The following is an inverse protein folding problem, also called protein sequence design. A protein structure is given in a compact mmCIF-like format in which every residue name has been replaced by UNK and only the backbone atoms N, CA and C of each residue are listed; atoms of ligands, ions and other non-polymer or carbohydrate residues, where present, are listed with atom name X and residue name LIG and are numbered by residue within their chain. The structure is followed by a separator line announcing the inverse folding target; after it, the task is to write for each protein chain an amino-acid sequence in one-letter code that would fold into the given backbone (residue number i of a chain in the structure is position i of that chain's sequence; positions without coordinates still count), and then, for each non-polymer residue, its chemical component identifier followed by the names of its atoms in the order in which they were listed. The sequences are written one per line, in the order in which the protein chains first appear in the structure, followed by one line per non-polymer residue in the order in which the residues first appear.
data_IF_403597973004
#
_entry.id   IF_403597973004
#
_cell.length_a   1.000
_cell.length_b   1.000
_cell.length_c   1.000
_cell.angle_alpha   90.00
_cell.angle_beta   90.00
_cell.angle_gamma   90.00
#
_symmetry.space_group_name_H-M   'P 1'
#
loop_
_entity.id
_entity.type
_entity.pdbx_description
1 polymer ?
#
# COMPACT_ATOMS: atom_id res chain seq x y z
N UNK A 1 -9.74 8.17 -38.85
CA UNK A 1 -9.55 7.34 -38.92
C UNK A 1 -7.43 7.83 -39.18
N UNK A 2 -6.86 8.20 -38.49
CA UNK A 2 -5.67 9.00 -38.60
C UNK A 2 -4.23 7.48 -39.03
N UNK A 3 -4.15 7.10 -40.44
CA UNK A 3 -3.12 6.36 -40.69
C UNK A 3 -1.56 6.82 -40.74
N UNK A 4 -1.07 6.69 -38.55
CA UNK A 4 0.37 6.57 -39.22
C UNK A 4 1.14 5.92 -40.33
N UNK A 5 1.52 6.74 -41.61
CA UNK A 5 2.40 6.12 -42.37
C UNK A 5 4.12 5.97 -41.99
N UNK A 6 4.81 4.79 -42.11
CA UNK A 6 6.07 4.90 -41.83
C UNK A 6 7.25 5.55 -42.35
N UNK A 7 7.53 6.62 -41.97
CA UNK A 7 8.57 7.94 -41.93
C UNK A 7 7.90 9.18 -42.21
N UNK A 8 6.22 9.53 -41.72
CA UNK A 8 5.79 10.95 -41.36
C UNK A 8 5.81 11.52 -40.17
N UNK A 9 6.93 11.11 -39.24
CA UNK A 9 6.33 11.63 -37.96
C UNK A 9 7.64 12.86 -37.86
N UNK A 10 7.27 13.74 -37.79
CA UNK A 10 8.49 15.01 -37.63
C UNK A 10 8.82 14.83 -35.82
N UNK A 11 10.53 15.33 -35.67
CA UNK A 11 10.71 15.59 -34.36
C UNK A 11 9.53 16.14 -33.00
N UNK A 12 8.93 17.13 -33.69
CA UNK A 12 7.66 17.75 -33.67
C UNK A 12 6.63 17.15 -32.93
N UNK A 13 6.16 16.26 -33.67
CA UNK A 13 4.94 15.09 -33.45
C UNK A 13 5.71 14.02 -32.59
N UNK A 14 6.69 13.66 -32.62
CA UNK A 14 7.11 12.98 -31.52
C UNK A 14 7.63 13.46 -30.26
N UNK A 15 8.22 14.81 -30.42
CA UNK A 15 8.34 15.45 -28.82
C UNK A 15 6.41 15.87 -28.51
N UNK A 16 5.80 16.25 -29.02
CA UNK A 16 4.70 16.35 -28.33
C UNK A 16 3.70 15.24 -28.45
N UNK A 17 3.64 13.94 -28.91
CA UNK A 17 2.88 12.75 -28.67
C UNK A 17 3.57 11.95 -27.54
N UNK A 18 4.86 12.26 -27.57
CA UNK A 18 5.81 11.50 -26.58
C UNK A 18 5.50 12.28 -25.39
N UNK A 19 5.93 13.60 -25.28
CA UNK A 19 5.84 14.86 -24.19
C UNK A 19 4.60 14.56 -23.60
N UNK A 20 3.36 14.89 -24.19
CA UNK A 20 1.90 14.46 -23.94
C UNK A 20 1.40 13.24 -23.07
N UNK A 21 1.89 12.20 -23.48
CA UNK A 21 1.54 10.81 -22.93
C UNK A 21 2.54 10.62 -21.73
N UNK A 22 3.66 11.54 -21.52
CA UNK A 22 4.33 10.95 -20.42
C UNK A 22 3.74 12.07 -19.45
N UNK A 23 3.61 12.82 -19.80
CA UNK A 23 2.43 13.93 -18.80
C UNK A 23 1.68 13.31 -18.01
N UNK A 24 0.91 13.32 -19.14
CA UNK A 24 -0.67 12.29 -18.82
C UNK A 24 -0.26 10.89 -17.97
N UNK A 25 1.03 10.63 -18.36
CA UNK A 25 1.02 9.13 -17.26
C UNK A 25 1.22 9.78 -15.62
N UNK A 26 2.50 10.64 -15.57
CA UNK A 26 2.62 11.75 -14.54
C UNK A 26 1.69 11.85 -13.47
N UNK A 27 0.50 12.73 -14.66
CA UNK A 27 -1.00 13.38 -13.64
C UNK A 27 -1.11 12.07 -13.26
N UNK A 28 -2.02 11.12 -14.18
CA UNK A 28 -2.56 10.25 -13.69
C UNK A 28 -2.13 9.14 -12.66
N UNK A 29 -1.07 9.28 -12.51
CA UNK A 29 0.00 8.40 -11.08
C UNK A 29 -0.65 9.19 -9.74
N UNK A 30 -0.70 11.10 -9.80
CA UNK A 30 -0.42 11.73 -8.70
C UNK A 30 -2.33 12.04 -8.28
N UNK A 31 -3.20 11.84 -9.29
CA UNK A 31 -4.88 11.66 -9.38
C UNK A 31 -5.12 9.74 -9.16
N UNK A 32 -4.30 9.42 -8.78
CA UNK A 32 -4.56 7.72 -8.03
C UNK A 32 -5.50 7.01 -9.52
N UNK A 33 -5.17 7.37 -10.57
CA UNK A 33 -6.21 6.79 -11.52
C UNK A 33 -5.37 5.54 -11.89
N UNK A 34 -3.73 5.58 -11.46
CA UNK A 34 -2.88 4.04 -11.96
C UNK A 34 -1.88 4.23 -10.79
N UNK A 35 -2.53 2.24 -10.32
CA UNK A 35 -1.77 1.60 -9.08
C UNK A 35 -0.46 1.63 -8.68
N UNK A 36 0.06 2.15 -7.56
CA UNK A 36 1.07 2.61 -7.26
C UNK A 36 1.71 1.24 -6.16
N UNK A 37 2.68 1.06 -6.68
CA UNK A 37 3.44 0.00 -5.74
C UNK A 37 3.47 0.15 -4.56
N UNK A 38 3.01 -0.79 -3.43
CA UNK A 38 3.08 -0.46 -2.19
C UNK A 38 4.61 -0.74 -1.69
N UNK A 39 4.74 0.57 -1.55
CA UNK A 39 6.85 0.30 -0.94
C UNK A 39 6.72 -0.78 0.42
N UNK A 40 5.73 -1.13 0.78
CA UNK A 40 5.81 -2.53 1.93
C UNK A 40 5.88 -3.43 1.72
N UNK A 41 5.41 -3.87 0.05
CA UNK A 41 5.10 -4.97 -0.51
C UNK A 41 6.69 -6.38 -0.79
N UNK A 42 7.48 -5.62 -0.56
CA UNK A 42 8.88 -6.65 -0.71
C UNK A 42 9.20 -7.59 0.82
N UNK A 43 8.55 -6.95 2.03
CA UNK A 43 8.85 -7.76 3.36
C UNK A 43 8.73 -7.03 4.57
N UNK A 44 7.03 -7.74 4.70
CA UNK A 44 6.29 -7.21 5.64
C UNK A 44 6.95 -7.45 6.99
N UNK A 45 7.88 -8.78 7.06
CA UNK A 45 8.41 -9.23 8.15
C UNK A 45 8.05 -10.63 8.90
N UNK A 46 8.22 -11.60 9.72
CA UNK A 46 7.43 -12.43 10.29
C UNK A 46 6.62 -12.37 11.18
N UNK A 47 6.28 -11.36 11.72
CA UNK A 47 5.45 -11.03 13.07
C UNK A 47 5.27 -9.87 13.04
N UNK A 48 3.93 -9.60 13.09
CA UNK A 48 3.37 -8.10 13.15
C UNK A 48 2.35 -8.26 14.97
N UNK A 49 2.19 -7.95 15.68
CA UNK A 49 1.70 -7.54 17.23
C UNK A 49 1.06 -6.05 16.81
N UNK A 50 -0.47 -6.75 17.12
CA UNK A 50 -1.69 -5.74 17.12
C UNK A 50 -1.95 -5.66 18.68
N UNK A 51 -2.10 -4.10 19.42
CA UNK A 51 -2.65 -3.70 20.44
C UNK A 51 -4.18 -3.51 19.80
N UNK A 52 -5.24 -3.88 20.36
CA UNK A 52 -6.91 -3.90 20.31
C UNK A 52 -7.77 -4.12 21.02
N UNK A 53 -8.88 -3.90 21.35
CA UNK A 53 -9.73 -3.94 22.32
C UNK A 53 -10.78 -5.45 21.82
N UNK A 54 -11.53 -6.09 22.98
CA UNK A 54 -12.51 -6.59 23.27
C UNK A 54 -13.24 -6.96 21.79
N UNK A 55 -13.87 -7.89 21.23
CA UNK A 55 -14.96 -7.61 20.27
C UNK A 55 -14.38 -6.47 19.34
N UNK A 56 -13.35 -5.88 18.99
CA UNK A 56 -13.32 -5.16 17.82
C UNK A 56 -12.43 -6.05 16.59
N UNK A 57 -12.29 -7.24 16.44
CA UNK A 57 -11.72 -7.45 15.19
C UNK A 57 -12.21 -9.32 15.04
N UNK A 58 -12.02 -9.64 13.57
CA UNK A 58 -12.66 -10.98 13.43
C UNK A 58 -11.59 -11.76 13.24
N UNK A 59 -11.70 -12.75 13.95
CA UNK A 59 -10.45 -13.63 13.45
C UNK A 59 -10.22 -14.36 12.27
N UNK A 60 -10.95 -14.16 11.58
CA UNK A 60 -11.37 -14.56 10.02
C UNK A 60 -9.83 -14.03 9.00
N UNK A 61 -10.32 -12.76 9.91
CA UNK A 61 -9.45 -11.02 8.71
C UNK A 61 -7.62 -11.85 8.83
N UNK A 62 -7.71 -12.68 10.37
CA UNK A 62 -6.00 -12.57 10.48
C UNK A 62 -5.25 -13.60 10.10
N UNK A 63 -6.37 -15.16 10.01
CA UNK A 63 -6.24 -15.81 9.30
C UNK A 63 -6.04 -15.84 7.86
N UNK A 64 -6.66 -15.03 7.11
CA UNK A 64 -6.66 -14.36 5.44
C UNK A 64 -5.45 -14.18 5.33
N UNK A 65 -4.98 -13.31 6.45
CA UNK A 65 -3.84 -12.27 6.38
C UNK A 65 -2.99 -12.76 5.93
N UNK A 66 -2.83 -13.64 7.31
CA UNK A 66 -2.12 -15.07 7.29
C UNK A 66 -1.42 -15.97 5.95
N UNK A 67 -2.70 -16.15 5.83
CA UNK A 67 -2.17 -17.04 4.24
C UNK A 67 -1.85 -16.37 3.34
N UNK A 68 -2.23 -14.99 3.17
CA UNK A 68 -1.85 -14.37 1.56
C UNK A 68 -0.63 -13.42 1.89
N UNK A 69 0.31 -13.68 3.26
CA UNK A 69 1.52 -12.48 3.71
C UNK A 69 2.54 -13.39 4.31
N UNK A 70 2.15 -14.76 4.81
CA UNK A 70 3.15 -15.25 5.52
C UNK A 70 2.79 -14.86 7.30
N UNK A 71 2.46 -13.78 7.59
CA UNK A 71 3.02 -12.95 8.65
C UNK A 71 1.85 -13.43 9.63
N UNK A 72 2.47 -13.25 10.85
CA UNK A 72 2.38 -14.28 11.99
C UNK A 72 1.13 -13.17 13.24
N UNK A 73 0.44 -12.92 12.92
CA UNK A 73 -0.16 -11.89 13.60
C UNK A 73 -0.37 -12.23 15.30
N UNK A 74 0.05 -11.51 16.33
CA UNK A 74 -0.11 -11.19 17.89
C UNK A 74 -1.12 -10.67 18.20
N UNK A 75 -2.01 -10.97 18.77
CA UNK A 75 -3.43 -9.97 19.23
C UNK A 75 -2.80 -9.57 20.76
N UNK A 76 -2.60 -8.61 21.20
CA UNK A 76 -2.37 -7.94 22.57
C UNK A 76 -3.87 -7.34 23.17
N UNK A 77 -4.76 -7.98 23.36
CA UNK A 77 -6.49 -7.42 23.95
C UNK A 77 -6.09 -6.40 25.10
N UNK A 78 -6.65 -5.18 25.17
CA UNK A 78 -6.52 -3.89 26.37
C UNK A 78 -7.66 -4.18 26.81
N UNK A 79 -8.43 -3.81 28.04
CA UNK A 79 -9.44 -3.88 29.28
C UNK A 79 -9.89 -2.17 29.18
N UNK A 80 -8.85 -1.27 28.99
CA UNK A 80 -8.72 -0.48 29.32
C UNK A 80 -7.79 1.13 28.73
N UNK A 81 -7.84 2.26 28.68
CA UNK A 81 -7.02 2.99 28.02
C UNK A 81 -5.76 3.37 28.69
N UNK A 82 -6.21 3.36 30.19
CA UNK A 82 -5.39 3.48 31.51
C UNK A 82 -4.14 1.98 31.11
N UNK A 83 -4.54 1.14 30.84
CA UNK A 83 -3.98 -0.17 30.90
C UNK A 83 -3.23 0.02 29.57
N UNK A 84 -3.31 0.48 28.53
CA UNK A 84 -2.82 0.28 26.83
C UNK A 84 -1.76 1.73 27.40
N UNK A 85 -2.15 2.95 27.95
CA UNK A 85 -0.82 3.85 28.09
C UNK A 85 -0.02 3.37 29.41
N UNK A 86 -0.27 3.00 30.22
CA UNK A 86 1.00 2.33 31.12
C UNK A 86 1.84 1.28 30.34
N UNK A 87 1.55 0.05 29.42
CA UNK A 87 2.20 -0.63 28.48
C UNK A 87 3.44 0.08 27.98
N UNK A 88 2.78 1.24 27.18
CA UNK A 88 3.25 2.16 26.19
C UNK A 88 4.46 2.76 27.05
N UNK A 89 4.28 3.76 27.98
CA UNK A 89 5.05 4.20 28.82
C UNK A 89 6.31 3.50 29.37
N UNK A 90 5.80 1.91 30.02
CA UNK A 90 6.90 0.95 30.41
C UNK A 90 7.47 0.73 29.64
N UNK A 91 8.02 1.18 28.30
CA UNK A 91 8.62 1.01 27.07
C UNK A 91 8.47 0.03 26.38
N UNK A 92 6.65 -0.52 25.47
CA UNK A 92 6.38 -1.21 24.57
C UNK A 92 7.70 -2.06 24.06
N UNK A 93 8.05 -2.60 25.10
CA UNK A 93 8.94 -4.04 24.78
C UNK A 93 7.65 -5.71 24.15
N UNK A 94 7.55 -5.44 23.09
CA UNK A 94 6.65 -6.92 22.41
C UNK A 94 7.30 -7.93 23.27
#
# INVERSE_FOLDING_TARGET
MMRLKRGSISRRDFLGLTGLGVATAVMARELGIMPTPAFAAENLGDRMSIATWPNYHDPQTFENFKADTGVAVEVNVFGSNEEMLAKLQAGGSG
#
